data_IF_730485865965
#
_entry.id   IF_730485865965
#
_cell.length_a   1.000
_cell.length_b   1.000
_cell.length_c   1.000
_cell.angle_alpha   90.00
_cell.angle_beta   90.00
_cell.angle_gamma   90.00
#
_symmetry.space_group_name_H-M   'P 1'
#
loop_
_entity.id
_entity.type
_entity.pdbx_description
1 polymer ?
#
# COMPACT_ATOMS: atom_id res chain seq x y z
N UNK A 1 9.07 5.42 21.52
CA UNK A 1 8.20 5.33 20.52
C UNK A 1 7.21 6.92 20.37
N UNK A 2 6.50 7.15 19.14
CA UNK A 2 6.03 8.50 19.07
C UNK A 2 4.45 7.70 19.96
N UNK A 3 4.00 8.53 20.05
CA UNK A 3 2.53 8.50 20.58
C UNK A 3 1.44 7.99 19.47
N UNK A 4 1.06 8.56 18.15
CA UNK A 4 0.59 8.35 16.91
C UNK A 4 1.02 6.42 16.47
N UNK A 5 2.29 6.13 16.32
CA UNK A 5 2.37 4.83 16.09
C UNK A 5 2.61 3.94 17.74
N UNK A 6 1.94 4.18 19.14
CA UNK A 6 2.20 3.49 19.88
C UNK A 6 1.45 1.98 19.56
N UNK A 7 2.37 1.20 20.19
CA UNK A 7 2.30 -0.56 19.82
C UNK A 7 0.73 -0.72 20.48
N UNK A 8 0.02 -2.05 20.40
CA UNK A 8 -1.19 -2.60 21.00
C UNK A 8 -0.84 -3.99 21.47
N UNK A 9 -1.46 -4.23 21.73
CA UNK A 9 -1.23 -5.66 22.40
C UNK A 9 -0.98 -6.88 20.96
N UNK A 10 -1.40 -6.52 20.42
CA UNK A 10 -1.13 -7.57 18.61
C UNK A 10 0.33 -6.95 18.14
N UNK A 11 0.52 -6.21 18.66
CA UNK A 11 1.86 -6.08 18.31
C UNK A 11 3.18 -6.59 18.21
N UNK A 12 4.24 -6.69 17.26
CA UNK A 12 5.41 -7.64 17.60
C UNK A 12 6.23 -6.44 18.05
N UNK A 13 7.18 -6.13 18.87
CA UNK A 13 8.11 -5.10 19.24
C UNK A 13 9.23 -5.70 19.55
N UNK A 14 10.19 -5.34 18.49
CA UNK A 14 11.74 -6.55 18.58
C UNK A 14 12.85 -5.06 19.36
N UNK A 15 13.57 -5.89 19.83
CA UNK A 15 15.13 -5.29 20.21
C UNK A 15 15.68 -5.01 19.34
N UNK A 16 16.24 -3.71 18.41
CA UNK A 16 17.29 -3.67 17.56
C UNK A 16 18.36 -3.12 18.01
N UNK A 17 19.01 -4.03 17.96
CA UNK A 17 20.90 -4.23 18.33
C UNK A 17 21.83 -4.02 16.78
N UNK A 18 21.01 -3.83 15.71
CA UNK A 18 22.34 -3.06 14.40
C UNK A 18 21.32 -2.41 13.17
N UNK A 19 21.90 -2.27 12.17
CA UNK A 19 21.00 -1.35 11.39
C UNK A 19 19.83 -2.71 10.51
N UNK A 20 20.26 -3.90 10.06
CA UNK A 20 19.56 -5.05 10.18
C UNK A 20 18.61 -4.98 11.46
N UNK A 21 17.37 -5.04 10.53
CA UNK A 21 16.32 -6.08 11.71
C UNK A 21 16.65 -6.87 11.68
N UNK A 22 16.73 -8.26 11.11
CA UNK A 22 17.21 -9.40 11.18
C UNK A 22 18.58 -10.02 12.36
N UNK A 23 18.90 -8.87 12.33
CA UNK A 23 20.28 -9.51 13.15
C UNK A 23 20.39 -9.38 14.37
N UNK A 24 20.63 -10.51 15.28
CA UNK A 24 20.06 -10.53 16.11
C UNK A 24 18.57 -10.21 16.56
N UNK A 25 17.98 -10.37 16.20
CA UNK A 25 16.48 -10.62 16.36
C UNK A 25 15.94 -12.19 15.65
N UNK A 26 14.64 -12.70 16.05
CA UNK A 26 13.67 -13.10 15.79
C UNK A 26 13.18 -13.35 15.07
N UNK A 27 13.33 -11.83 13.79
CA UNK A 27 12.59 -11.68 12.79
C UNK A 27 11.65 -12.73 11.67
N UNK A 28 13.39 -13.61 11.44
CA UNK A 28 13.33 -14.29 10.10
C UNK A 28 12.18 -15.74 10.09
N UNK A 29 12.61 -16.13 11.59
CA UNK A 29 11.67 -17.06 12.29
C UNK A 29 10.45 -16.92 12.14
N UNK A 30 10.27 -15.76 12.91
CA UNK A 30 8.63 -15.32 13.33
C UNK A 30 7.86 -15.23 11.62
N UNK A 31 8.88 -14.43 10.71
CA UNK A 31 8.03 -14.21 9.09
C UNK A 31 7.90 -16.27 8.75
N UNK A 32 9.17 -16.62 8.44
CA UNK A 32 8.93 -18.34 8.13
C UNK A 32 7.75 -19.05 8.38
N UNK A 33 8.13 -18.87 9.79
CA UNK A 33 6.21 -19.90 10.93
C UNK A 33 5.04 -19.11 10.37
N UNK A 34 5.11 -17.65 10.01
CA UNK A 34 3.51 -16.66 9.84
C UNK A 34 3.62 -17.01 8.46
N UNK A 35 4.65 -18.10 7.76
CA UNK A 35 4.14 -18.15 6.37
C UNK A 35 4.43 -17.23 5.19
N UNK A 36 4.80 -15.88 5.62
CA UNK A 36 4.76 -14.44 5.12
C UNK A 36 6.28 -14.53 4.60
N UNK A 37 6.37 -14.48 3.35
CA UNK A 37 7.45 -14.06 2.44
C UNK A 37 7.92 -12.90 1.66
N UNK A 38 6.86 -11.61 2.30
CA UNK A 38 7.02 -9.91 2.02
C UNK A 38 6.94 -9.34 3.62
N UNK A 39 7.98 -8.01 3.28
CA UNK A 39 8.28 -7.41 3.96
C UNK A 39 8.18 -6.09 3.66
N UNK A 40 6.99 -5.00 4.17
CA UNK A 40 6.68 -3.79 4.24
C UNK A 40 7.56 -3.37 5.29
N UNK A 41 8.64 -2.03 4.77
CA UNK A 41 9.49 -1.52 5.40
C UNK A 41 9.12 0.10 5.45
N UNK A 42 8.98 0.36 6.37
CA UNK A 42 8.86 2.28 6.94
C UNK A 42 9.80 2.70 8.00
N UNK A 43 9.57 4.15 8.06
CA UNK A 43 10.29 4.40 9.20
C UNK A 43 11.60 5.27 8.90
N UNK A 44 12.54 5.07 9.99
CA UNK A 44 13.86 6.03 9.36
C UNK A 44 14.60 5.32 10.22
N UNK A 45 15.68 5.40 9.39
CA UNK A 45 16.72 6.36 8.74
C UNK A 45 16.75 5.00 7.28
N UNK A 46 15.95 6.21 6.06
CA UNK A 46 15.71 5.19 4.56
C UNK A 46 17.33 4.30 4.36
N UNK A 47 18.26 5.12 4.05
CA UNK A 47 19.61 4.86 3.55
C UNK A 47 20.39 3.72 4.24
N UNK A 48 20.02 3.78 6.13
CA UNK A 48 20.65 3.42 7.04
C UNK A 48 19.97 2.18 7.21
N UNK A 49 19.19 1.98 8.07
CA UNK A 49 18.50 1.13 8.73
C UNK A 49 17.49 0.07 7.74
N UNK A 50 16.85 1.31 7.21
CA UNK A 50 15.90 0.45 6.52
C UNK A 50 16.04 -0.14 5.52
N UNK A 51 17.23 0.90 4.26
CA UNK A 51 18.04 -0.12 2.97
C UNK A 51 18.41 -1.35 3.68
N UNK A 52 19.64 -1.11 4.78
CA UNK A 52 20.15 -2.29 5.32
C UNK A 52 19.36 -3.86 5.62
N UNK A 53 17.78 -3.35 6.11
CA UNK A 53 16.90 -4.42 6.38
C UNK A 53 16.55 -4.73 5.23
N UNK A 54 15.95 -3.99 4.21
CA UNK A 54 15.76 -4.58 2.71
C UNK A 54 16.50 -5.67 1.79
N UNK A 55 18.16 -4.81 2.54
CA UNK A 55 18.72 -6.14 1.15
C UNK A 55 19.00 -7.41 2.36
N UNK A 56 19.01 -6.99 2.92
CA UNK A 56 19.24 -8.63 4.39
C UNK A 56 17.87 -9.18 4.43
N UNK A 57 16.68 -8.52 4.00
CA UNK A 57 15.23 -9.56 4.24
C UNK A 57 15.65 -10.05 2.26
N UNK A 58 16.05 -9.58 1.45
CA UNK A 58 16.40 -9.66 0.10
C UNK A 58 16.83 -11.25 -0.05
N UNK A 59 18.48 -11.08 0.88
CA UNK A 59 19.02 -12.33 1.25
C UNK A 59 19.11 -13.84 1.42
N UNK A 60 17.51 -13.31 2.42
CA UNK A 60 17.00 -14.15 3.15
C UNK A 60 15.71 -15.01 2.70
N UNK A 61 15.60 -14.67 0.94
CA UNK A 61 14.16 -15.09 0.11
C UNK A 61 12.97 -14.53 1.10
N UNK A 62 12.80 -13.44 1.56
CA UNK A 62 11.97 -12.12 2.06
C UNK A 62 11.76 -11.02 0.83
N UNK A 63 10.31 -10.63 0.85
CA UNK A 63 10.68 -10.16 -0.80
C UNK A 63 10.63 -8.41 0.14
N UNK A 64 11.36 -7.44 0.20
CA UNK A 64 10.80 -6.44 0.99
C UNK A 64 9.95 -5.41 -0.39
N UNK A 65 9.07 -4.51 0.85
CA UNK A 65 8.39 -3.39 0.18
C UNK A 65 8.35 -2.22 0.47
N UNK A 66 9.67 -1.28 -0.13
CA UNK A 66 10.27 0.01 0.27
C UNK A 66 9.06 0.80 0.12
N UNK A 67 8.60 1.77 1.36
CA UNK A 67 7.62 2.53 1.02
C UNK A 67 7.82 3.88 1.25
N UNK A 68 8.02 4.42 -0.01
CA UNK A 68 8.67 5.69 -0.62
C UNK A 68 8.14 6.76 0.07
N UNK A 69 7.33 6.91 0.77
CA UNK A 69 6.17 8.24 1.15
C UNK A 69 5.89 7.97 2.56
N UNK A 70 6.13 6.67 3.31
CA UNK A 70 6.75 6.51 4.71
C UNK A 70 7.75 6.29 5.18
N UNK A 71 8.88 6.99 4.74
CA UNK A 71 10.33 6.54 4.76
C UNK A 71 10.76 8.27 4.94
N UNK A 72 11.83 8.16 5.61
CA UNK A 72 12.73 9.50 6.03
C UNK A 72 13.46 9.32 6.21
N UNK A 73 14.87 10.46 6.10
CA UNK A 73 16.13 10.45 5.69
C UNK A 73 16.63 11.72 6.04
N UNK A 74 17.83 12.01 6.54
CA UNK A 74 18.73 13.04 6.68
C UNK A 74 18.98 14.06 5.89
N UNK A 75 19.06 13.93 4.52
CA UNK A 75 18.69 14.78 3.35
C UNK A 75 17.43 13.88 2.30
N UNK A 76 17.30 14.56 1.44
CA UNK A 76 16.36 14.12 0.20
C UNK A 76 17.16 13.42 -0.86
N UNK A 77 18.33 13.57 -0.70
CA UNK A 77 19.57 12.84 -1.72
C UNK A 77 20.04 11.65 -1.35
N UNK A 78 19.64 11.26 0.03
CA UNK A 78 19.99 10.12 0.67
C UNK A 78 18.99 9.09 0.48
N UNK A 79 17.75 9.67 0.95
CA UNK A 79 16.41 9.43 1.16
C UNK A 79 16.64 8.68 -0.78
N UNK A 80 16.47 9.66 -1.68
CA UNK A 80 16.39 8.91 -3.22
C UNK A 80 17.23 8.17 -3.49
N UNK A 81 18.45 8.30 -3.11
CA UNK A 81 19.59 6.89 -3.40
C UNK A 81 19.07 5.53 -2.48
N UNK A 82 18.58 5.49 -1.41
CA UNK A 82 17.69 4.52 -1.35
C UNK A 82 17.12 3.85 -1.63
N UNK A 83 15.76 4.45 -2.18
CA UNK A 83 15.26 3.95 -2.76
C UNK A 83 15.36 3.72 -4.71
N UNK A 84 16.42 4.53 -5.13
CA UNK A 84 17.11 4.13 -5.93
C UNK A 84 17.42 2.91 -6.01
N UNK A 85 18.93 2.45 -4.82
CA UNK A 85 19.26 1.23 -4.89
C UNK A 85 18.19 -0.13 -4.61
N UNK A 86 17.45 -0.31 -3.38
CA UNK A 86 16.29 -0.87 -3.22
C UNK A 86 15.28 -1.15 -4.61
N UNK A 87 15.27 -0.69 -5.41
CA UNK A 87 14.50 -0.33 -6.46
C UNK A 87 15.53 -1.77 -7.51
N UNK A 88 16.41 -1.16 -7.61
CA UNK A 88 17.35 -1.90 -8.53
C UNK A 88 18.57 -3.01 -8.09
N UNK A 89 18.04 -3.41 -7.01
CA UNK A 89 19.45 -4.43 -6.14
C UNK A 89 18.19 -5.11 -5.36
N UNK A 90 17.53 -4.72 -4.72
CA UNK A 90 17.07 -5.82 -3.53
C UNK A 90 15.77 -6.23 -3.13
N UNK A 91 14.32 -5.12 -3.79
CA UNK A 91 13.04 -5.22 -3.49
C UNK A 91 12.09 -4.19 -4.76
N UNK A 92 10.79 -4.29 -4.22
CA UNK A 92 10.15 -3.27 -4.48
C UNK A 92 9.92 -1.91 -3.91
N UNK A 93 9.96 -0.63 -4.50
CA UNK A 93 9.51 0.49 -4.07
C UNK A 93 8.53 1.01 -4.77
N UNK A 94 7.41 1.12 -3.83
CA UNK A 94 6.03 1.98 -3.78
C UNK A 94 5.92 2.59 -2.62
N UNK A 95 4.49 3.56 -3.12
CA UNK A 95 3.61 4.64 -2.40
C UNK A 95 3.10 4.19 -1.54
N UNK A 96 2.37 4.70 -0.43
CA UNK A 96 1.77 3.67 0.83
C UNK A 96 0.29 3.56 -0.14
N UNK A 97 -0.29 4.52 -0.88
CA UNK A 97 -1.41 4.41 -1.82
C UNK A 97 -1.46 2.89 -2.74
N UNK A 98 -0.10 2.88 -3.00
CA UNK A 98 -0.55 1.25 -3.77
C UNK A 98 -0.50 -0.15 -3.19
N UNK A 99 -0.35 -0.04 -1.37
CA UNK A 99 -0.63 -0.74 -0.32
C UNK A 99 -1.61 -0.96 0.31
N UNK A 100 -2.57 0.41 0.38
CA UNK A 100 -3.88 0.25 1.39
C UNK A 100 -4.85 -0.62 0.10
N UNK A 101 -5.92 -1.11 0.48
CA UNK A 101 -6.99 -1.62 -0.07
C UNK A 101 -7.62 -0.99 -0.65
N UNK A 102 -7.86 0.56 -0.03
CA UNK A 102 -9.37 1.35 -0.69
C UNK A 102 -7.75 2.58 -0.56
N UNK A 103 -8.80 3.65 -1.67
CA UNK A 103 -8.13 4.29 -1.82
C UNK A 103 -8.41 6.22 -0.59
N UNK A 104 -7.35 6.37 -0.32
CA UNK A 104 -7.58 7.10 1.32
C UNK A 104 -8.21 8.68 1.20
N UNK A 105 -8.58 8.96 -0.56
CA UNK A 105 -9.43 9.98 -0.40
C UNK A 105 -10.40 10.10 -1.73
N UNK A 106 -11.29 11.08 -2.13
CA UNK A 106 -12.20 11.02 -3.38
C UNK A 106 -11.25 11.19 -4.49
N UNK A 107 -10.19 12.11 -4.01
CA UNK A 107 -8.92 12.27 -5.32
C UNK A 107 -8.28 11.18 -5.33
N UNK A 108 -8.02 10.22 -4.43
CA UNK A 108 -7.08 8.83 -4.36
C UNK A 108 -8.07 7.90 -5.38
N UNK A 109 -9.72 7.91 -5.31
CA UNK A 109 -10.25 7.07 -6.13
C UNK A 109 -11.03 7.43 -7.21
N UNK A 110 -10.18 8.76 -7.61
CA UNK A 110 -10.41 9.35 -9.45
C UNK A 110 -9.25 8.87 -9.80
N UNK A 111 -8.00 9.48 -9.19
CA UNK A 111 -7.08 8.72 -9.72
C UNK A 111 -6.70 7.15 -9.90
N UNK A 112 -7.22 6.48 -9.29
CA UNK A 112 -7.36 5.31 -9.41
C UNK A 112 -8.21 4.47 -10.43
N UNK A 113 -9.53 5.50 -10.89
CA UNK A 113 -10.80 4.97 -11.83
C UNK A 113 -10.29 5.56 -13.55
N UNK A 114 -9.75 6.76 -13.43
CA UNK A 114 -9.34 7.32 -14.21
C UNK A 114 -8.42 6.50 -15.79
N UNK A 115 -7.42 5.46 -15.30
CA UNK A 115 -6.71 5.44 -15.72
C UNK A 115 -7.57 3.90 -16.64
N UNK A 116 -8.38 3.73 -16.22
CA UNK A 116 -9.44 2.19 -16.55
C UNK A 116 -10.61 2.99 -17.11
N UNK A 117 -10.48 4.27 -17.50
CA UNK A 117 -11.45 4.64 -18.86
C UNK A 117 -10.90 4.52 -20.37
N UNK A 118 -11.67 4.60 -21.11
CA UNK A 118 -11.33 4.42 -22.66
C UNK A 118 -11.61 5.51 -23.25
N UNK A 119 -12.40 6.67 -22.61
CA UNK A 119 -12.53 7.70 -23.42
C UNK A 119 -11.26 9.06 -23.14
N UNK A 120 -11.25 9.96 -24.20
CA UNK A 120 -10.33 11.07 -23.58
C UNK A 120 -10.31 12.46 -23.11
N UNK A 121 -11.96 12.21 -22.38
CA UNK A 121 -12.77 13.20 -21.65
C UNK A 121 -13.10 12.60 -20.41
N UNK A 122 -12.48 13.57 -19.27
CA UNK A 122 -12.56 13.20 -17.74
C UNK A 122 -13.88 13.58 -17.34
N UNK A 123 -14.83 12.66 -16.82
CA UNK A 123 -15.70 12.32 -16.09
C UNK A 123 -16.16 13.58 -14.61
N UNK A 124 -17.31 14.48 -14.82
CA UNK A 124 -17.46 15.01 -13.82
C UNK A 124 -17.36 13.59 -12.33
N UNK A 125 -17.94 14.55 -11.32
CA UNK A 125 -17.67 13.00 -10.18
C UNK A 125 -19.07 12.11 -10.31
N UNK A 126 -20.61 13.17 -10.65
CA UNK A 126 -21.80 12.39 -10.32
C UNK A 126 -21.65 11.93 -11.79
N UNK A 127 -21.11 11.67 -13.24
CA UNK A 127 -21.44 11.28 -14.38
C UNK A 127 -21.13 9.66 -14.38
N UNK A 128 -21.92 9.31 -15.30
CA UNK A 128 -22.32 7.67 -15.08
C UNK A 128 -20.53 7.08 -15.96
N UNK A 129 -19.77 6.33 -15.62
CA UNK A 129 -18.73 6.13 -15.68
C UNK A 129 -18.88 5.30 -17.06
N UNK A 130 -19.63 4.55 -17.07
CA UNK A 130 -19.90 3.43 -18.42
C UNK A 130 -19.80 4.42 -19.00
N UNK A 131 -20.49 5.23 -19.65
CA UNK A 131 -20.34 6.47 -20.28
C UNK A 131 -19.33 7.08 -20.95
N UNK A 132 -18.47 7.06 -20.43
CA UNK A 132 -16.87 6.75 -20.44
C UNK A 132 -15.77 5.47 -20.62
N UNK A 133 -16.56 4.72 -20.73
CA UNK A 133 -15.78 2.96 -21.11
C UNK A 133 -15.14 2.84 -20.08
N UNK A 134 -15.82 2.39 -19.00
CA UNK A 134 -15.94 1.69 -18.11
C UNK A 134 -16.33 -0.01 -18.31
N UNK A 135 -15.73 -0.89 -18.23
CA UNK A 135 -16.65 -2.17 -18.21
C UNK A 135 -16.47 -2.91 -16.99
N UNK A 136 -17.30 -4.31 -17.33
CA UNK A 136 -17.63 -4.78 -16.00
C UNK A 136 -16.33 -5.47 -15.77
N UNK A 137 -15.01 -6.18 -16.23
CA UNK A 137 -14.73 -6.50 -16.04
C UNK A 137 -13.50 -5.53 -14.78
N UNK A 138 -13.23 -4.37 -15.03
CA UNK A 138 -12.71 -3.27 -14.48
C UNK A 138 -13.51 -3.22 -12.54
N UNK A 139 -14.77 -3.32 -13.45
CA UNK A 139 -15.86 -3.17 -11.78
C UNK A 139 -15.64 -4.40 -10.68
N UNK A 140 -15.97 -5.44 -11.44
CA UNK A 140 -15.20 -6.36 -10.50
C UNK A 140 -14.05 -6.68 -9.97
N UNK A 141 -12.92 -6.49 -10.77
CA UNK A 141 -11.70 -6.03 -10.28
C UNK A 141 -11.63 -5.22 -9.09
N UNK A 142 -12.30 -4.04 -8.96
CA UNK A 142 -12.25 -3.20 -7.62
C UNK A 142 -13.32 -3.72 -7.10
N UNK A 143 -14.24 -3.96 -7.21
CA UNK A 143 -15.30 -4.82 -6.30
C UNK A 143 -14.41 -5.93 -5.62
N UNK A 144 -13.72 -7.04 -5.82
CA UNK A 144 -13.17 -7.73 -5.24
C UNK A 144 -12.04 -7.35 -4.06
N UNK A 145 -11.02 -6.07 -4.78
CA UNK A 145 -10.49 -5.80 -3.71
C UNK A 145 -11.43 -5.00 -2.50
N UNK A 146 -12.22 -3.73 -2.67
CA UNK A 146 -12.96 -3.57 -1.78
C UNK A 146 -13.62 -4.43 -1.11
N UNK A 147 -14.09 -5.62 -1.26
CA UNK A 147 -14.94 -6.52 -0.52
C UNK A 147 -13.85 -7.00 0.60
N UNK A 148 -12.49 -6.84 0.42
CA UNK A 148 -11.73 -6.94 1.20
C UNK A 148 -12.02 -6.62 2.87
N UNK A 149 -12.42 -5.59 2.89
CA UNK A 149 -12.74 -4.27 3.96
C UNK A 149 -14.58 -4.77 4.02
N UNK A 150 -14.85 -4.31 2.80
CA UNK A 150 -16.06 -4.09 3.13
C UNK A 150 -16.97 -5.23 2.45
N UNK A 151 -17.34 -6.83 2.87
CA UNK A 151 -17.97 -7.79 2.86
C UNK A 151 -19.35 -7.76 1.84
N UNK A 152 -19.97 -6.22 1.91
CA UNK A 152 -21.06 -6.00 1.16
C UNK A 152 -21.20 -5.80 0.00
N UNK A 153 -19.78 -5.17 -0.39
CA UNK A 153 -19.27 -4.71 -2.35
C UNK A 153 -19.26 -5.70 -3.06
N UNK A 154 -19.95 -5.90 -4.03
CA UNK A 154 -19.69 -6.39 -4.82
C UNK A 154 -20.08 -5.70 -6.11
N UNK A 155 -20.04 -6.32 -7.34
CA UNK A 155 -20.02 -5.70 -9.02
C UNK A 155 -21.91 -5.04 -9.08
N UNK A 156 -23.01 -5.54 -8.25
CA UNK A 156 -24.61 -5.17 -8.11
C UNK A 156 -24.22 -3.98 -7.47
N UNK A 157 -23.74 -3.51 -6.74
CA UNK A 157 -23.67 -2.65 -5.83
C UNK A 157 -22.66 -1.58 -6.80
N UNK A 158 -21.71 -2.10 -6.89
CA UNK A 158 -21.01 -0.95 -8.12
C UNK A 158 -21.85 -0.06 -9.41
N UNK A 159 -22.41 -1.49 -9.74
CA UNK A 159 -22.88 -0.51 -11.41
C UNK A 159 -24.76 -0.31 -11.10
N UNK A 160 -24.68 0.06 -9.88
CA UNK A 160 -26.19 0.91 -9.87
C UNK A 160 -26.31 2.23 -9.45
N UNK A 161 -24.96 2.63 -9.08
CA UNK A 161 -24.66 3.84 -9.47
C UNK A 161 -23.13 3.80 -9.94
N UNK A 162 -22.66 4.13 -11.01
CA UNK A 162 -21.25 3.78 -11.05
C UNK A 162 -20.74 5.12 -11.43
N UNK A 163 -20.67 5.83 -10.66
CA UNK A 163 -20.26 7.13 -10.12
C UNK A 163 -19.17 7.43 -9.46
N UNK A 164 -18.36 8.24 -9.57
CA UNK A 164 -17.24 8.67 -8.43
C UNK A 164 -17.91 9.21 -6.98
N UNK A 165 -18.62 10.16 -6.96
CA UNK A 165 -19.93 10.52 -5.82
C UNK A 165 -20.18 8.80 -5.55
N UNK A 166 -21.08 8.33 -6.04
CA UNK A 166 -21.77 7.02 -5.12
C UNK A 166 -21.27 6.15 -4.80
N UNK A 167 -19.32 6.02 -5.46
CA UNK A 167 -18.36 5.07 -4.96
C UNK A 167 -17.59 5.64 -3.82
N UNK A 168 -17.57 6.89 -3.92
CA UNK A 168 -16.43 7.30 -2.52
C UNK A 168 -17.61 7.47 -1.51
N UNK A 169 -18.73 7.70 -1.57
CA UNK A 169 -19.78 7.56 0.04
C UNK A 169 -20.22 6.08 0.09
N UNK A 170 -19.73 5.21 -0.58
CA UNK A 170 -19.65 3.82 0.25
C UNK A 170 -18.75 3.32 0.50
N UNK A 171 -17.33 4.00 0.19
CA UNK A 171 -15.94 3.85 0.58
C UNK A 171 -15.43 4.10 2.15
N UNK A 172 -16.53 5.74 2.08
CA UNK A 172 -16.25 6.80 2.95
C UNK A 172 -16.93 6.43 4.36
N UNK A 173 -17.74 5.56 4.23
CA UNK A 173 -18.44 4.68 5.80
C UNK A 173 -17.78 4.32 6.65
N UNK A 174 -18.10 4.39 7.79
CA UNK A 174 -17.20 3.23 8.95
C UNK A 174 -17.47 2.33 8.47
N UNK A 175 -16.15 1.28 8.80
CA UNK A 175 -16.08 0.25 8.87
C UNK A 175 -16.84 -0.62 10.31
N UNK A 176 -17.90 -1.40 10.16
CA UNK A 176 -18.54 -2.20 11.44
C UNK A 176 -17.43 -3.01 11.73
#
# INVERSE_FOLDING_TARGET
MIAALAPDDNDTVLVKWRYSAFHRSPLEEMLKEAGRDQLIITGVYAHIGCMTTATDAFMRDIKPFFVADALADFSREEHLMALNYVAGRSGRVVMTEELLPLPASKAALRALVLPLLDESDEPMDDENLIDYGLDSVRMMALAARWRKVYGDIDFVVLAKNPTIDAWWALLSREVK
#
